data_IF_246319224541
#
_entry.id   IF_246319224541
#
_cell.length_a   1.000
_cell.length_b   1.000
_cell.length_c   1.000
_cell.angle_alpha   90.00
_cell.angle_beta   90.00
_cell.angle_gamma   90.00
#
_symmetry.space_group_name_H-M   'P 1'
#
loop_
_entity.id
_entity.type
_entity.pdbx_description
1 polymer ?
#
# COMPACT_ATOMS: atom_id res chain seq x y z
N UNK A 1 -26.85 83.91 39.65
CA UNK A 1 -25.64 83.75 39.84
C UNK A 1 -24.88 82.81 39.84
N UNK A 2 -24.54 82.04 39.33
CA UNK A 2 -24.06 82.04 37.69
C UNK A 2 -24.14 79.89 37.40
N UNK A 3 -24.50 79.51 36.83
CA UNK A 3 -23.79 79.32 35.18
C UNK A 3 -22.94 77.84 35.79
N UNK A 4 -23.78 76.56 35.14
CA UNK A 4 -23.53 75.69 33.60
C UNK A 4 -21.76 75.92 33.40
N UNK A 5 -21.24 74.40 33.22
CA UNK A 5 -20.07 74.27 32.08
C UNK A 5 -19.42 72.33 32.16
N UNK A 6 -20.87 71.64 31.28
CA UNK A 6 -20.28 70.80 30.56
C UNK A 6 -18.87 70.50 30.44
N UNK A 7 -18.67 69.02 30.51
CA UNK A 7 -18.49 68.60 28.85
C UNK A 7 -18.34 67.00 29.24
N UNK A 8 -18.96 66.43 28.44
CA UNK A 8 -18.93 64.86 28.68
C UNK A 8 -18.10 65.03 27.46
N UNK A 9 -16.97 64.71 26.97
CA UNK A 9 -16.68 64.06 25.96
C UNK A 9 -15.76 63.06 25.69
N UNK A 10 -16.34 62.10 25.46
CA UNK A 10 -15.92 60.38 24.94
C UNK A 10 -16.23 60.72 23.57
N UNK A 11 -15.02 60.74 22.43
CA UNK A 11 -14.81 60.69 21.18
C UNK A 11 -15.71 59.46 20.57
N UNK A 12 -16.96 59.82 20.53
CA UNK A 12 -17.30 58.86 19.17
C UNK A 12 -16.37 59.21 17.58
N UNK A 13 -15.55 58.45 17.50
CA UNK A 13 -15.33 59.00 15.79
C UNK A 13 -13.67 58.00 16.06
N UNK A 14 -13.94 56.44 15.79
CA UNK A 14 -12.81 55.87 14.95
C UNK A 14 -13.72 54.50 14.71
N UNK A 15 -14.55 54.54 13.37
CA UNK A 15 -15.36 53.65 13.05
C UNK A 15 -15.08 53.98 11.88
N UNK A 16 -13.71 53.32 11.52
CA UNK A 16 -12.94 52.94 9.76
C UNK A 16 -13.47 52.82 9.03
N UNK A 17 -13.36 53.13 7.83
CA UNK A 17 -13.84 52.58 6.53
C UNK A 17 -13.69 50.93 6.38
N UNK A 18 -12.37 50.79 7.02
CA UNK A 18 -11.54 49.18 6.64
C UNK A 18 -12.89 48.28 7.68
N UNK A 19 -13.38 48.39 8.42
CA UNK A 19 -14.31 47.80 9.25
C UNK A 19 -15.64 47.83 8.21
N UNK A 20 -16.29 48.52 7.68
CA UNK A 20 -17.79 48.22 7.32
C UNK A 20 -16.95 47.65 5.37
N UNK A 21 -15.87 48.03 5.24
CA UNK A 21 -15.37 46.69 3.51
C UNK A 21 -14.99 45.29 4.39
N UNK A 22 -14.54 44.84 5.52
CA UNK A 22 -13.78 44.04 5.76
C UNK A 22 -14.90 43.12 6.05
N UNK A 23 -16.23 43.60 6.83
CA UNK A 23 -17.46 43.49 6.66
C UNK A 23 -18.41 42.45 5.62
N UNK A 24 -18.54 43.59 4.38
CA UNK A 24 -19.12 43.86 3.60
C UNK A 24 -18.15 42.23 2.29
N UNK A 25 -17.05 42.25 2.77
CA UNK A 25 -16.10 41.48 2.24
C UNK A 25 -16.18 39.72 2.45
N UNK A 26 -16.64 39.78 4.10
CA UNK A 26 -16.87 38.32 4.77
C UNK A 26 -18.56 38.28 4.26
N UNK A 27 -19.55 38.79 4.57
CA UNK A 27 -20.65 38.78 3.70
C UNK A 27 -20.98 37.99 2.13
N UNK A 28 -20.32 38.89 1.23
CA UNK A 28 -19.62 38.34 -0.43
C UNK A 28 -18.95 36.74 -0.06
N UNK A 29 -18.42 36.45 1.05
CA UNK A 29 -17.24 35.61 0.94
C UNK A 29 -18.43 34.26 1.43
N UNK A 30 -19.19 34.71 2.37
CA UNK A 30 -20.03 33.76 3.20
C UNK A 30 -21.54 33.16 1.53
N UNK A 31 -21.48 34.34 0.90
CA UNK A 31 -22.56 33.95 -0.16
C UNK A 31 -22.47 33.13 -1.13
N UNK A 32 -20.69 33.06 -1.38
CA UNK A 32 -20.21 32.21 -2.86
C UNK A 32 -19.43 31.08 -1.75
N UNK A 33 -19.55 31.10 -0.06
CA UNK A 33 -18.94 30.02 0.06
C UNK A 33 -19.78 28.64 0.30
N UNK A 34 -21.33 29.40 0.89
CA UNK A 34 -21.78 28.64 1.09
C UNK A 34 -23.12 27.50 -0.17
N UNK A 35 -23.34 28.67 -1.34
CA UNK A 35 -23.67 27.37 -2.33
C UNK A 35 -22.72 26.73 -3.41
N UNK A 36 -21.23 27.56 -3.02
CA UNK A 36 -20.26 26.90 -4.28
C UNK A 36 -19.58 25.68 -3.30
N UNK A 37 -18.78 26.06 -2.54
CA UNK A 37 -17.82 25.74 -1.67
C UNK A 37 -18.10 24.65 -0.93
N UNK A 38 -18.82 25.24 0.02
CA UNK A 38 -19.64 24.15 0.74
C UNK A 38 -20.29 22.40 -0.18
N UNK A 39 -20.74 22.82 -1.07
CA UNK A 39 -21.50 21.79 -1.52
C UNK A 39 -20.32 20.70 -2.35
N UNK A 40 -19.52 21.63 -2.97
CA UNK A 40 -18.46 20.84 -3.66
C UNK A 40 -17.74 19.89 -2.81
N UNK A 41 -17.37 20.63 -1.35
CA UNK A 41 -16.87 20.29 -0.68
C UNK A 41 -17.64 18.84 0.14
N UNK A 42 -18.38 18.98 0.75
CA UNK A 42 -19.24 17.70 1.02
C UNK A 42 -18.93 16.81 -0.03
N UNK A 43 -19.41 16.80 -1.37
CA UNK A 43 -19.35 16.15 -2.44
C UNK A 43 -17.97 15.49 -2.63
N UNK A 44 -16.57 15.97 -2.61
CA UNK A 44 -15.43 15.64 -1.94
C UNK A 44 -15.03 14.67 -0.76
N UNK A 45 -15.90 15.21 0.36
CA UNK A 45 -15.74 13.97 1.36
C UNK A 45 -16.65 12.68 1.21
N UNK A 46 -18.10 13.14 0.64
CA UNK A 46 -18.49 11.59 0.28
C UNK A 46 -17.87 10.69 -0.97
N UNK A 47 -16.97 11.16 -1.81
CA UNK A 47 -16.45 10.50 -2.83
C UNK A 47 -15.45 9.63 -1.77
N UNK A 48 -14.14 10.77 -1.31
CA UNK A 48 -13.37 10.09 -0.05
C UNK A 48 -13.76 8.72 1.08
N UNK A 49 -14.61 9.37 1.20
CA UNK A 49 -15.49 8.20 2.43
C UNK A 49 -15.57 7.06 1.57
N UNK A 50 -16.54 6.77 -0.07
CA UNK A 50 -16.84 5.78 -0.85
C UNK A 50 -15.63 4.85 -1.04
N UNK A 51 -14.48 5.67 -1.71
CA UNK A 51 -13.18 4.89 -1.71
C UNK A 51 -13.02 4.05 -0.39
N UNK A 52 -13.18 4.92 0.69
CA UNK A 52 -12.32 4.48 2.13
C UNK A 52 -12.90 3.20 2.42
N UNK A 53 -13.75 3.03 2.46
CA UNK A 53 -15.37 2.42 2.29
C UNK A 53 -14.85 0.76 1.09
N UNK A 54 -14.46 1.35 0.12
CA UNK A 54 -14.59 0.19 -0.86
C UNK A 54 -12.99 -0.38 -0.32
N UNK A 55 -12.19 0.30 -0.20
CA UNK A 55 -11.10 -0.20 -0.10
C UNK A 55 -10.83 -0.86 1.59
N UNK A 56 -11.49 -0.95 2.58
CA UNK A 56 -11.57 -1.14 3.77
C UNK A 56 -12.20 -2.69 3.56
N UNK A 57 -13.41 -2.32 2.83
CA UNK A 57 -14.40 -3.85 2.07
C UNK A 57 -13.49 -4.80 1.71
N UNK A 58 -12.69 -4.92 0.58
CA UNK A 58 -11.67 -5.20 0.28
C UNK A 58 -10.68 -5.83 0.89
N UNK A 59 -9.81 -5.42 1.63
CA UNK A 59 -9.62 -5.50 2.84
C UNK A 59 -9.52 -7.02 3.78
N UNK A 60 -11.08 -6.58 4.66
CA UNK A 60 -11.60 -6.93 4.98
C UNK A 60 -12.22 -8.30 4.20
N UNK A 61 -12.80 -8.67 3.18
CA UNK A 61 -12.99 -9.86 2.03
C UNK A 61 -11.42 -10.55 2.28
N UNK A 62 -10.19 -9.60 1.90
CA UNK A 62 -8.90 -10.81 1.74
C UNK A 62 -8.80 -11.19 3.32
N UNK A 63 -8.99 -11.01 4.30
CA UNK A 63 -8.84 -11.70 5.73
C UNK A 63 -9.68 -12.53 6.10
N UNK A 64 -11.06 -12.35 5.41
CA UNK A 64 -12.23 -13.26 5.25
C UNK A 64 -11.66 -14.56 4.84
N UNK A 65 -11.61 -14.71 3.68
CA UNK A 65 -10.96 -15.35 2.69
C UNK A 65 -9.68 -16.15 3.34
N UNK A 66 -9.28 -15.18 3.82
CA UNK A 66 -7.22 -16.06 3.75
C UNK A 66 -7.50 -16.96 5.57
N UNK A 67 -8.73 -16.27 6.28
CA UNK A 67 -9.44 -17.28 7.46
C UNK A 67 -9.97 -18.20 7.54
N UNK A 68 -11.01 -18.12 6.58
CA UNK A 68 -11.59 -19.51 6.12
C UNK A 68 -10.66 -20.62 5.31
N UNK A 69 -9.77 -20.20 4.16
CA UNK A 69 -8.83 -21.52 3.69
C UNK A 69 -7.80 -21.53 4.92
N UNK A 70 -7.28 -20.70 5.85
CA UNK A 70 -6.84 -21.38 6.73
C UNK A 70 -7.59 -22.43 7.85
N UNK A 71 -9.04 -21.83 8.50
CA UNK A 71 -9.90 -22.60 8.88
C UNK A 71 -10.25 -24.03 8.28
N UNK A 72 -10.68 -24.42 7.06
CA UNK A 72 -11.00 -24.62 6.29
C UNK A 72 -10.45 -25.73 5.38
N UNK A 73 -8.54 -25.60 4.80
CA UNK A 73 -7.52 -26.30 4.18
C UNK A 73 -7.49 -26.40 5.36
N UNK A 74 -6.78 -28.13 5.65
CA UNK A 74 -5.95 -28.66 6.01
C UNK A 74 -4.70 -28.66 5.72
N UNK A 75 -3.75 -28.22 6.46
CA UNK A 75 -2.71 -27.91 6.63
C UNK A 75 -1.99 -29.09 5.36
N UNK A 76 -0.76 -28.08 4.58
CA UNK A 76 -0.48 -28.59 3.40
C UNK A 76 0.41 -30.12 3.97
N UNK A 77 0.87 -29.73 5.27
CA UNK A 77 1.57 -30.70 6.11
C UNK A 77 0.84 -32.47 5.76
N UNK A 78 -0.35 -32.40 5.85
CA UNK A 78 -1.21 -33.66 6.11
C UNK A 78 -2.16 -34.08 4.49
N UNK A 79 -1.55 -33.06 3.69
CA UNK A 79 -2.11 -33.62 2.24
C UNK A 79 -1.01 -34.54 1.13
N UNK A 80 0.63 -33.72 1.75
CA UNK A 80 1.51 -34.78 1.59
C UNK A 80 2.09 -35.72 2.53
N UNK A 81 2.22 -36.72 2.22
CA UNK A 81 2.62 -37.84 3.13
C UNK A 81 4.02 -37.10 2.26
N UNK A 82 4.89 -36.40 2.94
CA UNK A 82 6.22 -36.32 2.95
C UNK A 82 7.28 -37.22 3.83
N UNK A 83 7.31 -38.46 3.19
CA UNK A 83 8.74 -39.24 3.81
C UNK A 83 9.90 -39.08 3.11
N UNK A 84 10.89 -38.64 4.11
CA UNK A 84 12.01 -38.28 3.67
C UNK A 84 12.65 -39.13 2.84
N UNK A 85 13.07 -38.74 1.47
CA UNK A 85 13.76 -39.32 0.83
C UNK A 85 15.07 -39.64 1.71
N UNK A 86 15.10 -41.00 2.05
CA UNK A 86 15.91 -42.16 2.59
C UNK A 86 17.21 -41.78 1.88
N UNK A 87 18.25 -41.69 2.70
CA UNK A 87 19.78 -41.75 1.98
C UNK A 87 19.91 -43.32 2.40
N UNK A 88 19.41 -44.22 0.91
CA UNK A 88 19.98 -45.83 1.38
C UNK A 88 21.57 -45.91 0.29
N UNK A 89 22.24 -46.50 1.07
CA UNK A 89 23.58 -46.72 1.15
C UNK A 89 23.73 -47.19 0.01
N UNK A 90 22.77 -48.29 -0.22
CA UNK A 90 22.78 -49.26 -1.62
C UNK A 90 22.28 -48.72 -3.01
N UNK A 91 21.62 -47.50 -2.77
CA UNK A 91 20.92 -47.02 -4.40
C UNK A 91 21.56 -45.71 -4.60
N UNK A 92 22.19 -45.04 -3.28
CA UNK A 92 23.35 -44.40 -3.05
C UNK A 92 22.69 -42.60 -4.05
N UNK A 93 22.84 -42.13 -4.87
CA UNK A 93 21.94 -40.98 -5.81
C UNK A 93 20.78 -41.28 -6.73
N UNK A 94 20.78 -42.53 -6.67
CA UNK A 94 19.61 -43.16 -7.80
C UNK A 94 18.29 -42.77 -7.36
N UNK A 95 18.32 -42.48 -5.40
CA UNK A 95 17.00 -42.72 -5.01
C UNK A 95 16.64 -41.29 -5.59
N UNK A 96 17.19 -40.09 -5.72
CA UNK A 96 16.95 -39.29 -5.72
C UNK A 96 16.53 -38.98 -7.04
N UNK A 97 15.06 -38.57 -7.54
CA UNK A 97 15.40 -38.33 -9.28
C UNK A 97 15.44 -37.06 -9.68
N UNK A 98 15.81 -37.05 -11.07
CA UNK A 98 16.95 -36.16 -11.98
C UNK A 98 15.44 -34.94 -11.84
N UNK A 99 15.96 -33.81 -11.42
CA UNK A 99 15.03 -32.55 -11.07
C UNK A 99 15.71 -31.34 -11.94
N UNK A 100 14.69 -30.71 -12.78
CA UNK A 100 15.44 -29.58 -13.10
C UNK A 100 14.26 -28.56 -12.34
N UNK A 101 15.31 -27.46 -12.30
CA UNK A 101 14.79 -26.13 -11.80
C UNK A 101 14.89 -25.00 -12.59
N UNK A 102 13.89 -24.49 -12.94
CA UNK A 102 13.57 -23.06 -14.07
C UNK A 102 13.59 -22.21 -12.91
N UNK A 103 14.25 -20.84 -13.26
CA UNK A 103 14.15 -20.15 -12.84
C UNK A 103 14.05 -18.87 -14.03
N UNK A 104 12.85 -18.27 -14.54
CA UNK A 104 12.22 -17.31 -14.81
C UNK A 104 12.96 -15.96 -14.37
N UNK A 105 13.46 -15.43 -15.24
CA UNK A 105 13.98 -13.71 -15.02
C UNK A 105 13.64 -13.12 -15.74
N UNK A 106 13.19 -11.58 -15.26
CA UNK A 106 13.26 -10.53 -16.28
C UNK A 106 14.71 -9.55 -15.74
N UNK A 107 13.87 -8.19 -15.69
CA UNK A 107 14.69 -6.85 -14.74
C UNK A 107 15.41 -6.77 -13.58
N UNK A 108 15.13 -8.00 -12.58
CA UNK A 108 15.47 -8.12 -11.06
C UNK A 108 17.15 -8.43 -11.19
N UNK A 109 17.73 -7.25 -10.86
CA UNK A 109 18.93 -6.88 -10.46
C UNK A 109 19.85 -7.81 -9.12
N UNK A 110 18.65 -6.76 -8.17
CA UNK A 110 19.13 -7.42 -6.92
C UNK A 110 18.58 -8.81 -6.18
N UNK A 111 17.60 -9.53 -6.62
CA UNK A 111 17.66 -11.15 -6.37
C UNK A 111 18.32 -12.78 -7.33
N UNK A 112 18.63 -11.70 -8.18
CA UNK A 112 19.03 -12.82 -9.57
C UNK A 112 19.97 -13.41 -8.95
N UNK A 113 21.00 -12.92 -8.11
CA UNK A 113 22.11 -13.94 -7.58
C UNK A 113 21.85 -14.50 -6.28
N UNK A 114 20.75 -14.15 -5.91
CA UNK A 114 20.11 -14.78 -4.37
C UNK A 114 19.46 -16.10 -4.80
N UNK A 115 18.65 -15.90 -5.88
CA UNK A 115 17.67 -17.24 -6.39
C UNK A 115 18.48 -17.87 -6.65
N UNK A 116 19.34 -17.59 -7.50
CA UNK A 116 20.57 -19.15 -8.33
C UNK A 116 21.58 -19.38 -7.40
N UNK A 117 22.00 -18.19 -6.53
CA UNK A 117 22.71 -19.33 -5.05
C UNK A 117 21.81 -19.92 -4.68
N UNK A 118 20.65 -19.74 -3.97
CA UNK A 118 20.13 -20.65 -3.44
C UNK A 118 19.21 -21.81 -4.33
N UNK A 119 19.10 -21.73 -5.67
CA UNK A 119 18.88 -23.10 -6.02
C UNK A 119 20.37 -23.88 -6.44
N UNK A 120 21.13 -23.58 -6.39
CA UNK A 120 22.62 -24.54 -6.18
C UNK A 120 23.01 -24.68 -4.99
N UNK A 121 22.11 -23.86 -3.72
CA UNK A 121 22.88 -24.25 -2.51
C UNK A 121 21.41 -25.61 -2.01
N UNK A 122 20.91 -26.36 -2.63
CA UNK A 122 19.64 -26.99 -2.38
C UNK A 122 20.29 -28.31 -2.12
N UNK A 123 19.91 -29.27 -1.56
CA UNK A 123 20.69 -30.41 -0.75
C UNK A 123 20.27 -31.60 -1.91
N UNK A 124 20.67 -31.69 -2.88
CA UNK A 124 20.17 -32.55 -3.98
C UNK A 124 21.66 -33.61 -4.55
N UNK A 125 21.89 -34.14 -5.38
CA UNK A 125 23.34 -34.60 -6.04
C UNK A 125 23.65 -33.95 -6.96
N UNK A 126 24.07 -33.27 -7.11
CA UNK A 126 24.78 -32.32 -8.13
C UNK A 126 24.45 -33.37 -9.55
N UNK A 127 24.67 -34.66 -9.89
CA UNK A 127 24.45 -35.59 -11.02
C UNK A 127 23.09 -35.38 -11.48
N UNK A 128 22.15 -34.95 -10.85
CA UNK A 128 21.01 -34.78 -10.82
C UNK A 128 19.91 -33.85 -10.57
N UNK A 129 20.73 -32.60 -10.43
CA UNK A 129 19.81 -31.18 -10.44
C UNK A 129 20.05 -30.62 -11.94
N UNK A 130 19.36 -29.90 -11.90
CA UNK A 130 19.56 -29.29 -13.58
C UNK A 130 19.19 -27.74 -12.81
N UNK A 131 19.81 -26.56 -13.45
CA UNK A 131 19.48 -25.33 -12.51
C UNK A 131 19.16 -24.41 -14.26
N UNK A 132 17.90 -24.14 -14.93
CA UNK A 132 17.64 -23.47 -15.82
C UNK A 132 17.48 -22.04 -15.66
N UNK A 133 17.86 -20.90 -16.22
CA UNK A 133 17.53 -19.95 -16.10
C UNK A 133 17.44 -19.42 -17.28
N UNK A 134 16.07 -18.82 -17.26
CA UNK A 134 15.07 -18.25 -18.30
C UNK A 134 15.68 -16.98 -18.23
N UNK A 135 16.46 -16.24 -18.94
CA UNK A 135 16.74 -14.31 -18.85
C UNK A 135 15.84 -14.21 -19.68
N UNK A 136 15.01 -13.23 -19.61
CA UNK A 136 14.16 -12.42 -20.79
C UNK A 136 14.42 -10.91 -20.54
N UNK A 137 15.45 -10.75 -20.12
CA UNK A 137 16.37 -9.21 -19.25
C UNK A 137 15.88 -8.86 -20.66
N UNK A 138 15.74 -6.99 -20.89
CA UNK A 138 15.76 -6.18 -22.04
C UNK A 138 17.42 -4.84 -21.40
N UNK A 139 17.33 -4.76 -20.25
CA UNK A 139 18.67 -3.97 -19.65
C UNK A 139 19.81 -4.47 -20.11
N UNK A 140 20.56 -4.01 -20.26
CA UNK A 140 21.83 -3.75 -20.80
C UNK A 140 22.90 -3.97 -19.49
N UNK A 141 22.27 -3.04 -18.04
CA UNK A 141 22.79 -3.30 -16.90
C UNK A 141 22.51 -4.66 -16.19
N UNK A 142 21.64 -5.34 -16.71
CA UNK A 142 21.49 -6.61 -15.99
C UNK A 142 22.35 -7.62 -17.04
N UNK A 143 23.37 -8.08 -17.17
CA UNK A 143 23.99 -9.40 -17.28
C UNK A 143 24.31 -10.41 -15.84
N UNK A 144 23.44 -11.46 -16.52
CA UNK A 144 23.48 -12.70 -15.12
C UNK A 144 25.39 -12.93 -15.56
#
# INVERSE_FOLDING_TARGET
MAENTQKILIPETFQGPGYDIAAQIGLMWELIKVPLIVPLLKLGVYICLAMSLMLFMERVYMGVVIILVKLFWKKPEKRYNYETIQDDVELGSSNFPVVLIQIPMFNEKEVYKISIGAACGLSWPSDRLVIQVLDDSTDPAIKL
#
